data_IF_779771836518
#
_entry.id   IF_779771836518
#
_cell.length_a   1.000
_cell.length_b   1.000
_cell.length_c   1.000
_cell.angle_alpha   90.00
_cell.angle_beta   90.00
_cell.angle_gamma   90.00
#
_symmetry.space_group_name_H-M   'P 1'
#
loop_
_entity.id
_entity.type
_entity.pdbx_description
1 polymer ?
#
# COMPACT_ATOMS: atom_id res chain seq x y z
N UNK A 1 -5.74 -26.10 14.57
CA UNK A 1 -4.58 -25.76 13.25
C UNK A 1 -2.99 -25.91 13.84
N UNK A 2 -2.12 -26.15 12.93
CA UNK A 2 -1.18 -25.73 13.45
C UNK A 2 -0.56 -25.81 12.04
N UNK A 3 0.42 -24.60 12.11
CA UNK A 3 1.10 -23.66 11.42
C UNK A 3 2.44 -23.53 11.08
N UNK A 4 3.37 -23.90 10.57
CA UNK A 4 4.73 -23.05 10.48
C UNK A 4 4.67 -21.71 10.47
N UNK A 5 6.09 -21.66 11.34
CA UNK A 5 6.29 -19.70 11.91
C UNK A 5 6.52 -19.04 10.75
N UNK A 6 6.93 -19.72 9.83
CA UNK A 6 7.57 -18.79 8.53
C UNK A 6 6.17 -18.91 7.49
N UNK A 7 5.31 -19.08 7.30
CA UNK A 7 3.76 -19.16 6.81
C UNK A 7 3.07 -18.27 7.70
N UNK A 8 3.30 -18.32 9.07
CA UNK A 8 2.26 -17.28 10.08
C UNK A 8 3.07 -16.06 10.12
N UNK A 9 4.10 -16.14 10.01
CA UNK A 9 4.70 -14.46 10.04
C UNK A 9 4.58 -14.19 8.68
N UNK A 10 4.53 -14.86 7.49
CA UNK A 10 4.60 -14.16 6.39
C UNK A 10 3.21 -13.64 5.81
N UNK A 11 1.84 -14.55 6.28
CA UNK A 11 0.46 -13.65 6.68
C UNK A 11 0.61 -12.64 7.53
N UNK A 12 1.07 -12.64 8.54
CA UNK A 12 1.07 -11.66 9.57
C UNK A 12 1.16 -10.53 9.14
N UNK A 13 2.49 -10.40 8.38
CA UNK A 13 3.05 -9.47 8.32
C UNK A 13 2.39 -8.55 6.46
N UNK A 14 1.82 -9.98 5.83
CA UNK A 14 1.23 -9.14 4.49
C UNK A 14 -0.24 -8.59 4.94
N UNK A 15 -1.01 -8.77 6.21
CA UNK A 15 -2.23 -8.59 6.85
C UNK A 15 -2.25 -7.16 7.21
N UNK A 16 -0.72 -6.64 7.69
CA UNK A 16 -0.77 -5.33 7.68
C UNK A 16 -1.46 -4.04 6.45
N UNK A 17 -1.29 -4.74 5.75
CA UNK A 17 -1.31 -4.20 4.59
C UNK A 17 -3.10 -4.00 3.70
N UNK A 18 -3.73 -5.12 4.68
CA UNK A 18 -4.90 -4.93 3.78
C UNK A 18 -5.68 -3.86 3.86
N UNK A 19 -5.74 -3.29 4.73
CA UNK A 19 -6.63 -1.69 4.89
C UNK A 19 -6.31 -0.84 3.58
N UNK A 20 -5.09 -1.28 3.13
CA UNK A 20 -4.10 -0.20 2.51
C UNK A 20 -4.49 -0.73 0.82
N UNK A 21 -5.00 -1.97 0.67
CA UNK A 21 -5.52 -2.47 -0.25
C UNK A 21 -6.75 -2.22 -0.46
N UNK A 22 -7.83 -2.21 0.57
CA UNK A 22 -9.02 -2.16 0.59
C UNK A 22 -9.44 -0.41 0.20
N UNK A 23 -8.88 0.21 0.31
CA UNK A 23 -8.95 1.86 -0.07
C UNK A 23 -8.91 1.63 -1.36
N UNK A 24 -7.58 1.07 -1.75
CA UNK A 24 -7.56 0.97 -3.37
C UNK A 24 -8.53 0.49 -3.94
N UNK A 25 -9.22 -0.28 -3.75
CA UNK A 25 -10.32 -1.26 -4.27
C UNK A 25 -11.56 -0.26 -4.41
N UNK A 26 -11.66 0.13 -3.03
CA UNK A 26 -12.69 1.98 -2.95
C UNK A 26 -12.66 2.57 -4.42
N UNK A 27 -11.21 3.47 -4.05
CA UNK A 27 -11.04 4.10 -4.96
C UNK A 27 -11.53 3.92 -6.02
N UNK A 28 -10.97 2.68 -6.78
CA UNK A 28 -11.27 2.56 -8.42
C UNK A 28 -11.84 2.21 -8.90
N UNK A 29 -13.33 2.09 -8.21
CA UNK A 29 -14.61 1.81 -8.93
C UNK A 29 -14.75 0.56 -9.53
N UNK A 30 -14.17 -0.63 -9.48
CA UNK A 30 -13.72 -1.83 -9.85
C UNK A 30 -15.41 -2.84 -9.93
N UNK A 31 -15.93 -3.33 -10.82
CA UNK A 31 -17.08 -4.00 -10.81
C UNK A 31 -17.27 -5.07 -10.26
N UNK A 32 -18.42 -5.71 -10.31
CA UNK A 32 -19.01 -7.16 -9.46
C UNK A 32 -18.28 -7.91 -9.17
N UNK A 33 -16.68 -8.60 -9.76
CA UNK A 33 -16.10 -9.48 -9.08
C UNK A 33 -15.44 -8.80 -7.91
N UNK A 34 -15.31 -7.72 -7.75
CA UNK A 34 -14.58 -7.37 -6.60
C UNK A 34 -15.43 -7.22 -5.09
N UNK A 35 -16.93 -7.44 -5.61
CA UNK A 35 -17.90 -6.55 -4.61
C UNK A 35 -17.55 -8.17 -3.46
N UNK A 36 -17.43 -8.92 -3.85
CA UNK A 36 -17.18 -10.55 -2.77
C UNK A 36 -15.55 -10.14 -2.09
N UNK A 37 -14.31 -9.34 -2.89
CA UNK A 37 -13.70 -9.41 -2.55
C UNK A 37 -13.30 -8.11 -1.40
N UNK A 38 -14.15 -7.33 -1.54
CA UNK A 38 -14.49 -5.72 -0.53
C UNK A 38 -14.98 -6.31 0.43
N UNK A 39 -15.75 -7.21 0.43
CA UNK A 39 -16.90 -7.53 1.60
C UNK A 39 -15.66 -8.59 2.58
N UNK A 40 -14.72 -9.44 1.88
CA UNK A 40 -13.76 -10.41 2.47
C UNK A 40 -12.99 -9.78 3.38
N UNK A 41 -12.32 -8.31 2.79
CA UNK A 41 -11.38 -7.94 3.25
C UNK A 41 -12.32 -6.75 4.16
N UNK A 42 -13.08 -6.21 4.14
CA UNK A 42 -13.78 -5.29 5.11
C UNK A 42 -14.25 -6.68 6.37
N UNK A 43 -14.82 -7.06 6.40
CA UNK A 43 -15.15 -8.54 7.31
C UNK A 43 -13.60 -8.44 8.28
N UNK A 44 -12.40 -8.87 7.63
CA UNK A 44 -10.75 -9.43 8.35
C UNK A 44 -10.39 -7.62 8.66
N UNK A 45 -11.11 -6.87 8.29
CA UNK A 45 -10.40 -5.36 8.96
C UNK A 45 -11.45 -4.81 10.22
N UNK A 46 -12.62 -5.21 9.60
CA UNK A 46 -13.60 -4.75 10.84
C UNK A 46 -13.49 -5.70 12.10
N UNK A 47 -13.50 -7.00 12.04
CA UNK A 47 -13.68 -7.71 13.00
C UNK A 47 -12.21 -7.99 13.70
N UNK A 48 -10.91 -6.94 13.31
CA UNK A 48 -9.61 -7.38 13.77
C UNK A 48 -9.42 -8.58 13.94
N UNK A 49 -9.15 -9.23 12.70
CA UNK A 49 -9.47 -10.76 12.98
C UNK A 49 -7.80 -11.45 12.82
N UNK A 50 -6.80 -10.35 12.20
CA UNK A 50 -5.50 -10.94 12.39
C UNK A 50 -4.79 -10.38 13.83
N UNK A 51 -5.49 -9.03 14.61
CA UNK A 51 -4.86 -9.18 15.90
C UNK A 51 -5.71 -9.63 16.50
N UNK A 52 -6.59 -10.32 16.68
CA UNK A 52 -7.44 -11.67 17.00
C UNK A 52 -6.63 -12.94 17.52
N UNK A 53 -6.11 -13.32 15.94
CA UNK A 53 -5.38 -14.76 15.65
C UNK A 53 -4.03 -14.63 16.18
N UNK A 54 -3.30 -13.35 16.59
CA UNK A 54 -2.02 -12.88 17.03
C UNK A 54 -1.74 -13.12 18.30
N UNK A 55 -3.20 -12.85 19.09
CA UNK A 55 -3.36 -12.67 20.51
C UNK A 55 -3.25 -14.30 20.97
N UNK A 56 -4.13 -14.33 20.07
CA UNK A 56 -4.80 -16.40 20.75
C UNK A 56 -3.64 -17.58 20.42
N UNK A 57 -3.02 -17.20 19.07
CA UNK A 57 -1.60 -18.09 18.44
C UNK A 57 -0.92 -18.57 19.62
N UNK A 58 -0.09 -19.61 19.70
CA UNK A 58 0.92 -19.73 20.68
C UNK A 58 2.01 -20.35 19.85
N UNK A 59 3.00 -19.81 20.27
CA UNK A 59 4.19 -20.38 19.32
C UNK A 59 4.21 -21.70 19.81
N UNK A 60 5.17 -22.39 19.42
CA UNK A 60 5.96 -23.77 19.82
C UNK A 60 7.47 -23.66 18.86
N UNK A 61 8.27 -23.22 20.17
CA UNK A 61 9.94 -23.38 19.54
C UNK A 61 10.71 -24.77 18.93
N UNK A 62 10.15 -25.55 19.97
CA UNK A 62 10.66 -26.97 19.44
C UNK A 62 9.80 -27.32 18.02
N UNK A 63 8.50 -27.07 17.48
CA UNK A 63 8.18 -27.61 16.47
C UNK A 63 8.33 -26.04 15.54
N UNK A 64 8.44 -25.56 15.75
CA UNK A 64 8.71 -24.03 15.11
C UNK A 64 7.38 -23.73 14.49
N UNK A 65 6.20 -23.95 14.83
CA UNK A 65 4.64 -23.97 14.37
C UNK A 65 4.11 -22.89 15.66
N UNK A 66 2.91 -22.45 14.81
CA UNK A 66 2.14 -21.69 15.88
C UNK A 66 0.73 -22.55 15.85
N UNK A 67 0.06 -23.19 16.73
CA UNK A 67 -1.17 -23.60 17.14
C UNK A 67 -2.01 -22.60 17.61
N UNK A 68 -3.05 -22.58 16.63
CA UNK A 68 -4.28 -22.09 16.66
C UNK A 68 -5.15 -23.05 17.19
N UNK A 69 -6.64 -22.02 17.88
CA UNK A 69 -7.92 -23.13 18.02
C UNK A 69 -8.56 -22.68 16.60
N UNK A 70 -9.48 -23.91 16.78
CA UNK A 70 -9.89 -24.45 15.47
C UNK A 70 -11.30 -23.43 15.15
N UNK A 71 -11.93 -22.76 16.22
CA UNK A 71 -12.66 -21.56 16.06
C UNK A 71 -12.39 -20.58 15.23
N UNK A 72 -10.74 -19.99 14.91
CA UNK A 72 -10.20 -18.98 14.34
C UNK A 72 -9.48 -20.06 12.85
N UNK A 73 -9.54 -20.92 12.64
CA UNK A 73 -9.33 -22.11 11.88
C UNK A 73 -9.78 -21.26 10.51
N UNK A 74 -10.89 -20.98 10.21
CA UNK A 74 -11.59 -20.58 8.91
C UNK A 74 -10.97 -19.02 8.77
N UNK A 75 -11.08 -18.62 9.64
CA UNK A 75 -10.58 -16.92 9.67
C UNK A 75 -9.10 -17.22 9.47
N UNK A 76 -8.10 -17.63 9.81
CA UNK A 76 -7.22 -17.63 9.31
C UNK A 76 -6.78 -18.32 8.04
N UNK A 77 -7.55 -18.85 7.17
CA UNK A 77 -7.88 -19.46 6.21
C UNK A 77 -7.87 -18.46 5.04
N UNK A 78 -8.92 -17.85 5.28
CA UNK A 78 -9.57 -16.29 4.79
C UNK A 78 -8.62 -15.29 4.51
N UNK A 79 -7.97 -15.06 5.61
CA UNK A 79 -6.84 -14.20 5.58
C UNK A 79 -5.64 -14.68 5.23
N UNK A 80 -5.25 -15.77 4.81
CA UNK A 80 -4.05 -16.15 4.61
C UNK A 80 -4.32 -16.41 2.95
N UNK A 81 -5.48 -16.76 2.50
CA UNK A 81 -5.99 -16.74 0.73
C UNK A 81 -6.02 -15.30 0.39
N UNK A 82 -6.62 -14.66 0.75
CA UNK A 82 -6.36 -12.49 0.93
C UNK A 82 -5.26 -12.36 0.74
N UNK A 83 -4.11 -12.61 1.68
CA UNK A 83 -2.98 -11.68 1.48
C UNK A 83 -1.91 -12.68 0.66
N UNK A 84 -2.10 -14.37 0.61
CA UNK A 84 -1.49 -14.47 -0.87
C UNK A 84 -2.09 -13.82 -2.31
N UNK A 85 -3.66 -13.68 -2.19
CA UNK A 85 -3.60 -13.06 -3.82
C UNK A 85 -3.15 -11.88 -3.54
N UNK A 86 -3.21 -11.04 -2.85
CA UNK A 86 -2.67 -9.73 -2.77
C UNK A 86 -0.75 -9.49 -3.15
N UNK A 87 -0.41 -10.85 -2.32
CA UNK A 87 1.08 -11.10 -2.91
C UNK A 87 1.45 -11.49 -4.42
N UNK A 88 0.37 -11.73 -5.27
CA UNK A 88 0.26 -11.86 -6.71
C UNK A 88 0.23 -11.07 -7.48
N UNK A 89 -0.70 -9.74 -6.94
CA UNK A 89 -1.29 -8.40 -7.29
C UNK A 89 -0.02 -8.17 -7.91
N UNK A 90 0.53 -7.47 -9.55
CA UNK A 90 1.61 -7.11 -9.46
C UNK A 90 1.47 -5.63 -9.20
N UNK A 91 2.40 -4.92 -8.17
CA UNK A 91 2.68 -3.68 -8.20
C UNK A 91 1.79 -2.65 -8.84
N UNK A 92 1.67 -3.18 -10.41
CA UNK A 92 2.11 -1.90 -11.84
C UNK A 92 0.53 -1.73 -11.87
N UNK A 93 -0.32 -2.67 -10.96
CA UNK A 93 -1.62 -2.34 -11.05
C UNK A 93 -2.00 -2.03 -10.05
N UNK A 94 -1.56 -1.87 -8.94
CA UNK A 94 -1.75 -1.44 -7.51
C UNK A 94 -1.70 0.07 -8.01
N UNK A 95 -1.06 0.92 -8.46
CA UNK A 95 -0.82 2.36 -8.91
C UNK A 95 -1.40 2.28 -9.98
N UNK A 96 -2.63 3.42 -10.17
CA UNK A 96 -3.32 3.80 -11.11
C UNK A 96 -2.44 4.75 -12.06
N UNK A 97 -2.43 4.52 -13.27
CA UNK A 97 -1.15 5.15 -14.23
C UNK A 97 -1.57 6.89 -13.96
N UNK A 98 -2.49 7.06 -13.52
CA UNK A 98 -2.78 8.50 -13.44
C UNK A 98 -2.35 9.38 -12.48
N UNK A 99 -1.72 8.35 -11.07
CA UNK A 99 -1.15 8.93 -10.40
C UNK A 99 0.59 8.97 -10.62
N UNK A 100 1.14 7.64 -11.66
CA UNK A 100 2.53 8.07 -11.89
C UNK A 100 2.27 9.52 -12.72
N UNK A 101 1.30 9.94 -13.58
CA UNK A 101 1.88 10.43 -14.46
C UNK A 101 1.38 12.23 -13.86
N UNK A 102 0.82 12.23 -13.05
CA UNK A 102 0.84 13.69 -11.56
C UNK A 102 1.88 14.06 -11.32
N UNK A 103 2.85 12.87 -10.55
CA UNK A 103 3.86 13.46 -10.18
C UNK A 103 4.67 13.36 -11.28
N UNK A 104 5.24 13.05 -12.41
CA UNK A 104 5.51 13.76 -13.76
C UNK A 104 5.23 15.24 -13.90
N UNK A 105 4.02 15.21 -14.23
CA UNK A 105 3.86 16.45 -14.64
C UNK A 105 3.99 17.42 -13.12
N UNK A 106 3.57 17.80 -11.95
CA UNK A 106 4.26 18.18 -11.04
C UNK A 106 5.74 18.62 -10.66
N UNK A 107 6.82 17.34 -11.07
CA UNK A 107 7.92 17.38 -11.53
C UNK A 107 7.98 18.34 -12.71
N UNK A 108 7.72 18.42 -13.75
CA UNK A 108 7.84 19.08 -14.89
C UNK A 108 7.23 20.44 -15.03
N UNK A 109 6.62 20.77 -14.32
CA UNK A 109 5.74 21.98 -13.38
C UNK A 109 6.74 22.66 -12.96
N UNK A 110 7.66 22.33 -11.78
CA UNK A 110 8.24 22.92 -11.17
C UNK A 110 9.72 23.05 -11.79
N UNK A 111 10.39 22.48 -12.24
CA UNK A 111 11.42 22.34 -13.60
C UNK A 111 11.36 23.68 -14.69
N UNK A 112 10.02 23.60 -15.23
CA UNK A 112 9.34 24.83 -15.87
C UNK A 112 9.47 26.17 -15.23
N UNK A 113 9.14 26.29 -13.77
CA UNK A 113 9.00 27.51 -13.20
C UNK A 113 10.22 27.89 -12.52
N UNK A 114 11.15 26.74 -12.29
CA UNK A 114 12.72 27.04 -11.62
C UNK A 114 13.60 27.48 -13.23
N UNK A 115 13.49 27.48 -14.09
CA UNK A 115 13.92 27.78 -15.14
C UNK A 115 13.83 29.67 -15.80
N UNK A 116 12.16 29.78 -15.11
CA UNK A 116 11.75 30.60 -15.45
C UNK A 116 12.14 31.63 -14.66
N UNK A 117 12.24 31.36 -13.55
CA UNK A 117 12.66 31.79 -12.12
C UNK A 117 14.12 32.28 -12.22
N UNK A 118 15.28 31.66 -12.57
CA UNK A 118 16.31 32.14 -13.42
C UNK A 118 16.74 32.46 -14.53
N UNK A 119 15.74 32.72 -15.69
CA UNK A 119 15.47 33.71 -16.55
C UNK A 119 15.83 34.88 -16.25
N UNK A 120 14.34 34.82 -15.24
CA UNK A 120 14.15 36.37 -14.52
C UNK A 120 15.36 36.97 -13.70
N UNK A 121 15.91 36.30 -13.19
CA UNK A 121 16.96 36.63 -12.26
C UNK A 121 17.96 37.21 -13.12
N UNK A 122 18.21 36.85 -14.12
CA UNK A 122 19.31 37.06 -15.30
C UNK A 122 19.33 37.90 -15.81
N UNK A 123 17.69 38.34 -16.39
CA UNK A 123 17.26 39.67 -16.93
C UNK A 123 17.30 40.86 -15.84
N UNK A 124 16.82 40.85 -14.68
CA UNK A 124 16.80 41.82 -13.35
C UNK A 124 18.77 41.93 -13.63
N UNK A 125 19.71 40.88 -13.18
CA UNK A 125 21.01 41.44 -12.87
C UNK A 125 21.47 42.09 -13.92
N UNK A 126 21.00 41.41 -15.49
CA UNK A 126 21.68 42.53 -16.76
C UNK A 126 20.92 43.99 -16.74
N UNK A 127 20.28 44.00 -16.12
CA UNK A 127 19.41 46.03 -16.22
C UNK A 127 20.00 46.11 -15.03
N UNK A 128 19.81 45.70 -14.10
CA UNK A 128 21.13 46.33 -12.71
C UNK A 128 22.37 46.71 -13.09
N UNK A 129 23.09 45.90 -14.06
CA UNK A 129 24.47 46.08 -14.38
C UNK A 129 24.48 47.08 -15.22
N UNK A 130 23.10 46.99 -16.51
CA UNK A 130 23.38 48.69 -17.72
C UNK A 130 22.70 49.74 -16.71
N UNK A 131 22.20 49.96 -15.93
CA UNK A 131 21.63 50.91 -14.52
C UNK A 131 23.06 51.79 -14.25
N UNK A 132 23.63 50.55 -13.58
CA UNK A 132 25.33 51.43 -13.00
C UNK A 132 25.97 52.07 -13.98
N UNK A 133 26.32 51.21 -15.42
CA UNK A 133 26.72 52.15 -16.13
C UNK A 133 26.61 53.88 -17.20
N UNK A 134 25.40 53.81 -16.68
CA UNK A 134 24.59 55.39 -17.12
C UNK A 134 24.99 56.43 -16.30
#
# INVERSE_FOLDING_TARGET
MRINKTDFETVMANSEFLDYYYQLFERNGVGSVVDMQVKEFQYLIHQQVAATIQQTARYSFFTQTYKLPQTLAKDYQLLAECTERLSKIEMDQLIPKQFIEQDFNVQVKKTSQESQYEQLLNIMSDTFRQIKKT
#
